data_IF_817572342159
#
_entry.id   IF_817572342159
#
_cell.length_a   1.000
_cell.length_b   1.000
_cell.length_c   1.000
_cell.angle_alpha   90.00
_cell.angle_beta   90.00
_cell.angle_gamma   90.00
#
_symmetry.space_group_name_H-M   'P 1'
#
loop_
_entity.id
_entity.type
_entity.pdbx_description
1 polymer ?
#
# COMPACT_ATOMS: atom_id res chain seq x y z
N UNK A 1 -7.23 19.51 -1.38
CA UNK A 1 -6.23 19.15 -0.41
C UNK A 1 -6.47 17.90 0.34
N UNK A 2 -7.87 18.47 1.26
CA UNK A 2 -8.76 17.47 2.19
C UNK A 2 -9.36 16.12 1.62
N UNK A 3 -9.88 16.40 0.51
CA UNK A 3 -10.27 15.45 -0.20
C UNK A 3 -9.27 14.22 -0.18
N UNK A 4 -7.73 14.51 -0.73
CA UNK A 4 -6.63 13.27 -0.72
C UNK A 4 -6.77 12.83 0.69
N UNK A 5 -6.95 13.71 1.14
CA UNK A 5 -5.89 13.21 2.82
C UNK A 5 -7.21 12.35 3.92
N UNK A 6 -8.40 12.67 3.32
CA UNK A 6 -9.64 11.80 3.73
C UNK A 6 -9.42 10.17 2.90
N UNK A 7 -9.09 10.16 0.71
CA UNK A 7 -9.43 8.80 0.59
C UNK A 7 -7.48 8.22 1.01
N UNK A 8 -5.95 9.47 0.84
CA UNK A 8 -5.11 8.65 1.69
C UNK A 8 -5.78 7.61 3.28
N UNK A 9 -5.90 8.03 3.95
CA UNK A 9 -6.41 7.54 5.35
C UNK A 9 -7.13 6.98 5.11
N UNK A 10 -8.64 6.29 4.08
CA UNK A 10 -9.47 5.36 3.87
C UNK A 10 -8.41 4.21 3.28
N UNK A 11 -7.42 4.46 2.14
CA UNK A 11 -6.74 3.43 1.74
C UNK A 11 -5.70 3.15 2.57
N UNK A 12 -5.01 3.61 3.61
CA UNK A 12 -4.39 3.14 4.79
C UNK A 12 -4.55 2.31 5.36
N UNK A 13 -6.15 2.53 5.83
CA UNK A 13 -6.65 1.89 7.29
C UNK A 13 -7.86 0.68 6.68
N UNK A 14 -7.93 0.43 5.30
CA UNK A 14 -8.77 -0.25 4.91
C UNK A 14 -8.81 -0.56 3.32
N UNK A 15 -7.67 -0.10 2.73
CA UNK A 15 -7.51 -0.55 1.34
C UNK A 15 -7.06 -1.95 0.77
N UNK A 16 -6.31 -3.14 1.90
CA UNK A 16 -6.00 -4.06 1.62
C UNK A 16 -6.97 -5.35 2.13
N UNK A 17 -8.30 -5.59 2.28
CA UNK A 17 -9.07 -6.46 3.39
C UNK A 17 -8.75 -6.22 4.14
N UNK A 18 -8.68 -7.60 4.86
CA UNK A 18 -8.09 -8.18 6.25
C UNK A 18 -6.78 -7.72 6.39
N UNK A 19 -5.88 -7.58 5.44
CA UNK A 19 -4.58 -7.42 5.28
C UNK A 19 -4.18 -5.57 5.53
N UNK A 20 -4.91 -4.98 5.94
CA UNK A 20 -4.79 -3.71 6.10
C UNK A 20 -3.92 -3.36 7.09
N UNK A 21 -4.15 -4.04 8.10
CA UNK A 21 -3.38 -3.48 9.43
C UNK A 21 -1.73 -4.14 9.29
N UNK A 22 -1.44 -5.36 8.49
CA UNK A 22 -0.31 -5.83 8.34
C UNK A 22 0.56 -4.91 7.12
N UNK A 23 -0.46 -4.53 6.06
CA UNK A 23 0.63 -3.43 4.81
C UNK A 23 0.52 -2.41 5.56
N UNK A 24 -0.39 -1.29 6.32
CA UNK A 24 -0.01 -0.10 7.38
C UNK A 24 1.36 -0.90 7.90
N UNK A 25 1.19 -1.59 8.93
CA UNK A 25 2.43 -1.85 9.33
C UNK A 25 4.43 -1.54 8.60
N UNK A 26 4.14 -2.79 7.58
CA UNK A 26 4.96 -2.86 7.26
C UNK A 26 5.53 -2.02 5.93
N UNK A 27 4.65 -1.56 5.40
CA UNK A 27 4.50 -0.73 3.91
C UNK A 27 4.45 0.64 4.27
N UNK A 28 3.66 1.11 5.15
CA UNK A 28 3.62 2.72 5.45
C UNK A 28 2.55 3.61 5.26
N UNK A 29 2.70 3.12 3.96
CA UNK A 29 2.12 4.27 3.08
C UNK A 29 0.58 4.13 2.56
N UNK A 30 -0.26 4.97 2.28
CA UNK A 30 -1.74 4.55 1.36
C UNK A 30 -1.49 3.72 0.46
N UNK A 31 -2.47 2.83 0.39
CA UNK A 31 -2.33 1.70 -0.79
C UNK A 31 -3.90 1.19 -0.74
N UNK A 32 -4.11 0.42 -1.96
CA UNK A 32 -5.70 -0.05 -2.43
C UNK A 32 -5.22 -1.33 -3.37
N UNK A 33 -5.51 -2.48 -2.98
CA UNK A 33 -5.61 -4.15 -3.72
C UNK A 33 -6.51 -4.19 -4.47
N UNK A 34 -6.29 -4.95 -5.38
CA UNK A 34 -7.90 -5.58 -6.55
C UNK A 34 -7.12 -7.11 -6.63
N UNK A 35 -7.90 -7.72 -6.78
CA UNK A 35 -8.15 -9.27 -6.93
C UNK A 35 -7.23 -9.75 -8.45
N UNK A 36 -7.65 -8.41 -9.18
CA UNK A 36 -7.12 -9.05 -10.41
C UNK A 36 -5.15 -8.76 -10.41
N UNK A 37 -4.71 -8.93 -9.09
CA UNK A 37 -3.24 -8.44 -8.67
C UNK A 37 -2.30 -6.89 -8.86
N UNK A 38 -3.46 -6.46 -8.63
CA UNK A 38 -2.70 -4.79 -8.72
C UNK A 38 -2.60 -4.14 -7.13
N UNK A 39 -1.89 -3.72 -7.19
CA UNK A 39 -1.37 -2.67 -5.36
C UNK A 39 -1.41 -1.25 -6.53
N UNK A 40 -1.94 -0.19 -6.09
CA UNK A 40 -1.94 1.22 -5.89
C UNK A 40 -1.68 1.75 -4.86
N UNK A 41 -0.42 2.59 -4.60
CA UNK A 41 -0.18 2.80 -3.14
C UNK A 41 0.23 4.28 -3.52
N UNK A 42 0.40 5.35 -2.43
CA UNK A 42 0.75 7.01 -2.46
C UNK A 42 1.50 7.14 -1.65
N UNK A 43 2.87 7.96 -2.02
CA UNK A 43 3.10 8.26 -1.05
C UNK A 43 3.31 9.90 -0.95
N UNK A 44 2.73 10.44 0.11
CA UNK A 44 1.84 11.95 -0.36
C UNK A 44 3.26 13.09 -0.38
N UNK A 45 3.09 13.77 -1.64
CA UNK A 45 4.16 14.28 -1.94
C UNK A 45 5.41 14.45 -2.75
N UNK A 46 5.46 13.19 -2.70
CA UNK A 46 6.66 12.21 -3.61
C UNK A 46 6.56 11.60 -4.70
N UNK A 47 5.52 10.36 -4.09
CA UNK A 47 5.10 9.67 -5.69
C UNK A 47 3.60 9.15 -5.64
N UNK A 48 3.48 8.83 -6.77
CA UNK A 48 2.43 7.44 -6.97
C UNK A 48 3.54 6.04 -7.59
N UNK A 49 2.82 4.93 -6.91
CA UNK A 49 3.49 3.66 -7.63
C UNK A 49 1.92 2.47 -7.89
N UNK A 50 2.43 1.90 -8.67
CA UNK A 50 1.46 0.49 -9.47
C UNK A 50 2.10 -0.67 -9.05
N UNK A 51 2.13 -1.96 -8.20
CA UNK A 51 2.71 -3.06 -8.88
C UNK A 51 1.58 -3.71 -8.82
N UNK A 52 1.73 -5.13 -10.01
CA UNK A 52 1.29 -6.05 -10.69
C UNK A 52 1.88 -7.48 -10.50
N UNK A 53 1.22 -8.62 -9.77
CA UNK A 53 1.76 -9.60 -9.89
C UNK A 53 0.79 -10.19 -9.42
N UNK A 54 -0.21 -11.59 -10.26
CA UNK A 54 -1.76 -12.28 -10.18
C UNK A 54 -1.31 -12.89 -8.81
N UNK A 55 -0.28 -13.68 -8.60
CA UNK A 55 -0.30 -14.72 -7.00
C UNK A 55 -0.77 -13.73 -6.03
N UNK A 56 -2.20 -14.08 -5.58
CA UNK A 56 -2.46 -13.69 -4.36
C UNK A 56 -2.10 -13.99 -3.04
N UNK A 57 -2.08 -13.78 -2.08
CA UNK A 57 -1.72 -14.04 -0.86
C UNK A 57 -3.43 -14.34 -0.09
N UNK A 58 -3.65 -14.94 1.31
CA UNK A 58 -4.53 -15.72 1.81
C UNK A 58 -5.62 -14.52 2.05
N UNK A 59 -5.20 -13.17 1.97
CA UNK A 59 -5.90 -11.65 2.09
C UNK A 59 -6.44 -11.60 0.69
N UNK A 60 -6.00 -11.88 -0.29
CA UNK A 60 -6.49 -12.06 -1.78
C UNK A 60 -5.81 -10.34 -2.29
N UNK A 61 -5.02 -10.02 -1.06
CA UNK A 61 -3.75 -9.50 -2.05
C UNK A 61 -2.31 -9.73 -2.66
N UNK A 62 -2.02 -8.89 -3.96
CA UNK A 62 -0.63 -9.43 -4.39
C UNK A 62 0.41 -9.84 -3.66
N UNK A 63 0.84 -10.94 -3.57
CA UNK A 63 2.00 -11.83 -2.92
C UNK A 63 2.98 -10.95 -3.21
N UNK A 64 3.87 -11.07 -4.08
CA UNK A 64 5.36 -10.15 -4.79
C UNK A 64 4.67 -8.61 -4.79
N UNK A 65 3.43 -8.53 -5.14
CA UNK A 65 2.90 -6.99 -4.77
C UNK A 65 3.33 -6.44 -3.82
N UNK A 66 2.93 -6.73 -2.61
CA UNK A 66 2.96 -6.32 -1.11
C UNK A 66 4.30 -6.32 -0.90
N UNK A 67 5.15 -7.72 -1.29
CA UNK A 67 6.79 -7.59 -0.75
C UNK A 67 7.47 -6.60 -1.35
N UNK A 68 7.35 -6.15 -3.23
CA UNK A 68 7.97 -5.17 -3.60
C UNK A 68 8.22 -4.08 -3.18
N UNK A 69 6.41 -3.87 -2.90
CA UNK A 69 5.95 -2.42 -2.07
C UNK A 69 7.09 -2.31 -0.92
N UNK A 70 6.61 -2.95 0.12
CA UNK A 70 7.81 -3.04 1.52
C UNK A 70 9.54 -2.98 1.60
N UNK A 71 9.60 -3.45 0.15
CA UNK A 71 11.42 -3.30 0.15
C UNK A 71 11.32 -2.17 -0.41
N UNK A 72 10.73 -1.75 -1.52
CA UNK A 72 10.90 -0.67 -1.82
C UNK A 72 10.82 1.14 -0.69
N UNK A 73 9.77 0.53 -0.23
CA UNK A 73 9.28 1.70 0.69
C UNK A 73 10.51 1.58 2.04
N UNK A 74 11.52 0.79 2.27
CA UNK A 74 11.79 0.28 3.29
C UNK A 74 13.46 1.25 2.62
N UNK A 75 13.84 1.21 1.67
CA UNK A 75 14.80 1.34 0.82
C UNK A 75 14.79 2.88 0.30
N UNK A 76 13.65 3.58 0.65
CA UNK A 76 13.14 5.08 0.31
C UNK A 76 13.29 5.54 2.04
N UNK A 77 12.96 5.12 2.58
CA UNK A 77 12.76 5.56 4.09
C UNK A 77 11.33 6.24 4.37
N UNK A 78 10.44 5.83 3.07
CA UNK A 78 8.54 5.80 2.81
C UNK A 78 7.96 5.28 3.72
N UNK A 79 7.31 6.35 5.08
CA UNK A 79 6.27 6.07 5.64
C UNK A 79 5.99 7.23 6.44
N UNK A 80 4.58 7.32 6.62
CA UNK A 80 3.42 8.32 7.00
C UNK A 80 4.04 8.17 8.64
N UNK A 81 4.51 7.11 9.03
CA UNK A 81 5.02 7.20 10.38
C UNK A 81 6.23 7.14 10.89
N UNK A 82 6.80 7.14 9.78
CA UNK A 82 8.45 7.52 9.77
C UNK A 82 8.43 9.26 10.98
N UNK A 83 9.54 9.03 11.75
CA UNK A 83 9.62 10.45 12.51
C UNK A 83 10.45 11.51 11.08
#
# INVERSE_FOLDING_TARGET
>A
AERARRIGAMMLTCGHYDGSGDFAFRVGIPGKSGVGGGILAIVPGVASLAVWSPGLNANGNSRLGSIALERLAKMMNWSVFAP
#
